data_IF_215538044500
#
_entry.id   IF_215538044500
#
_cell.length_a   1.000
_cell.length_b   1.000
_cell.length_c   1.000
_cell.angle_alpha   90.00
_cell.angle_beta   90.00
_cell.angle_gamma   90.00
#
_symmetry.space_group_name_H-M   'P 1'
#
loop_
_entity.id
_entity.type
_entity.pdbx_description
1 polymer ?
#
# COMPACT_ATOMS: atom_id res chain seq x y z
N UNK A 1 36.20 -27.47 0.67
CA UNK A 1 35.41 -26.11 0.28
C UNK A 1 36.06 -24.85 0.72
N UNK A 2 36.28 -23.70 -0.43
CA UNK A 2 36.96 -22.37 -0.48
C UNK A 2 36.74 -21.48 0.11
N UNK A 3 37.70 -20.76 0.85
CA UNK A 3 36.95 -19.05 2.12
C UNK A 3 35.70 -18.64 1.47
N UNK A 4 35.44 -18.34 0.20
CA UNK A 4 33.98 -17.66 -0.01
C UNK A 4 33.01 -19.14 0.85
N UNK A 5 33.06 -20.23 0.51
CA UNK A 5 31.97 -21.53 0.61
C UNK A 5 32.08 -21.69 2.43
N UNK A 6 33.15 -20.89 3.36
CA UNK A 6 33.17 -21.73 4.50
C UNK A 6 32.40 -19.94 4.69
N UNK A 7 32.90 -18.54 4.56
CA UNK A 7 32.38 -17.50 5.04
C UNK A 7 30.32 -17.40 4.98
N UNK A 8 30.50 -18.13 3.68
CA UNK A 8 28.64 -18.21 3.25
C UNK A 8 28.20 -18.90 4.09
N UNK A 9 28.47 -20.02 4.63
CA UNK A 9 27.77 -20.84 5.48
C UNK A 9 27.98 -20.95 7.21
N UNK A 10 28.66 -20.04 7.31
CA UNK A 10 29.32 -19.53 8.04
C UNK A 10 27.99 -17.90 8.77
N UNK A 11 27.95 -17.60 7.84
CA UNK A 11 26.90 -16.15 7.62
C UNK A 11 25.51 -16.54 7.63
N UNK A 12 25.27 -17.44 6.79
CA UNK A 12 23.63 -18.37 7.08
C UNK A 12 23.27 -19.07 8.29
N UNK A 13 24.61 -19.61 9.29
CA UNK A 13 24.00 -20.28 10.25
C UNK A 13 23.70 -19.20 11.41
N UNK A 14 24.94 -18.19 11.41
CA UNK A 14 24.71 -17.17 12.27
C UNK A 14 23.51 -15.81 12.06
N UNK A 15 23.14 -15.79 11.09
CA UNK A 15 22.19 -14.96 10.68
C UNK A 15 20.59 -15.52 10.08
N UNK A 16 20.72 -16.73 9.50
CA UNK A 16 19.43 -17.37 9.44
C UNK A 16 19.12 -18.29 10.13
N UNK A 17 20.37 -19.04 10.78
CA UNK A 17 19.23 -20.35 11.46
C UNK A 17 20.09 -20.06 13.12
N UNK A 18 20.07 -18.85 13.58
CA UNK A 18 20.87 -18.67 14.64
C UNK A 18 22.05 -19.75 15.65
N UNK A 19 22.60 -20.19 14.86
CA UNK A 19 23.72 -21.09 15.08
C UNK A 19 24.87 -19.68 14.98
N UNK A 20 25.48 -20.06 16.41
CA UNK A 20 26.68 -19.08 16.68
C UNK A 20 27.24 -19.66 17.47
N UNK A 21 27.62 -21.21 17.52
CA UNK A 21 29.18 -22.00 18.05
C UNK A 21 30.01 -21.81 17.37
N UNK A 22 30.42 -21.04 16.19
CA UNK A 22 31.63 -20.99 15.96
C UNK A 22 32.19 -19.41 16.04
N UNK A 23 31.52 -18.82 17.44
CA UNK A 23 31.49 -17.51 17.85
C UNK A 23 30.96 -17.67 19.31
N UNK A 24 31.67 -18.52 20.26
CA UNK A 24 30.36 -18.37 21.47
C UNK A 24 31.00 -17.36 22.47
N UNK A 25 32.11 -17.01 22.42
CA UNK A 25 32.67 -15.81 22.96
C UNK A 25 31.90 -14.08 22.69
N UNK A 26 31.58 -14.20 21.77
CA UNK A 26 31.83 -12.77 20.70
C UNK A 26 30.09 -12.38 20.24
N UNK A 27 29.30 -11.78 21.90
CA UNK A 27 27.88 -11.62 21.89
C UNK A 27 27.52 -10.97 20.46
N UNK A 28 28.44 -9.93 19.98
CA UNK A 28 28.19 -9.28 18.62
C UNK A 28 27.59 -10.37 17.75
N UNK A 29 28.10 -11.76 17.34
CA UNK A 29 27.82 -12.63 16.49
C UNK A 29 26.47 -13.34 16.86
N UNK A 30 25.89 -13.10 18.00
CA UNK A 30 24.00 -13.56 17.98
C UNK A 30 23.50 -12.85 18.03
N UNK A 31 22.94 -12.49 16.06
CA UNK A 31 22.60 -12.01 15.06
C UNK A 31 21.10 -11.86 15.55
N UNK A 32 20.22 -12.77 15.76
CA UNK A 32 19.07 -12.93 16.98
C UNK A 32 18.30 -12.28 17.63
N UNK A 33 19.49 -12.45 18.47
CA UNK A 33 19.45 -11.84 20.04
C UNK A 33 19.60 -9.93 19.81
N UNK A 34 20.95 -10.01 18.88
CA UNK A 34 20.34 -8.04 18.70
C UNK A 34 19.51 -7.49 17.52
N UNK A 35 19.39 -8.20 16.64
CA UNK A 35 18.48 -7.99 15.86
C UNK A 35 16.44 -7.79 16.56
N UNK A 36 16.88 -8.63 17.51
CA UNK A 36 15.23 -8.59 18.35
C UNK A 36 15.33 -7.60 19.03
N UNK A 37 16.89 -7.33 19.87
CA UNK A 37 16.89 -5.95 20.64
C UNK A 37 16.74 -4.84 20.14
N UNK A 38 17.06 -4.46 18.48
CA UNK A 38 16.74 -3.60 17.19
C UNK A 38 15.12 -3.06 17.89
N UNK A 39 14.68 -4.03 17.04
CA UNK A 39 13.02 -4.54 17.02
C UNK A 39 12.30 -3.78 17.92
N UNK A 40 13.02 -4.40 19.19
CA UNK A 40 12.47 -4.01 20.51
C UNK A 40 12.44 -2.30 20.94
N UNK A 41 14.16 -1.91 20.61
CA UNK A 41 14.35 -0.23 20.96
C UNK A 41 13.22 0.68 19.71
N UNK A 42 13.06 -0.06 18.39
CA UNK A 42 12.84 0.28 17.53
C UNK A 42 10.64 0.62 18.05
N UNK A 43 10.14 -0.68 18.79
CA UNK A 43 8.89 -0.40 18.82
C UNK A 43 8.47 0.75 19.85
N UNK A 44 10.17 0.68 21.30
CA UNK A 44 9.65 1.72 22.17
C UNK A 44 9.66 3.11 21.79
N UNK A 45 10.79 3.37 20.26
CA UNK A 45 10.72 4.87 19.59
C UNK A 45 9.40 4.59 19.25
N UNK A 46 8.75 3.69 18.30
CA UNK A 46 7.10 4.37 17.98
C UNK A 46 6.28 4.71 19.34
N UNK A 47 6.37 3.95 19.95
CA UNK A 47 5.16 3.98 21.37
C UNK A 47 5.65 5.21 21.81
N UNK A 48 6.76 6.06 21.97
CA UNK A 48 7.19 7.27 22.73
C UNK A 48 6.67 8.41 21.67
N UNK A 49 6.78 8.20 20.48
CA UNK A 49 6.36 9.07 19.35
C UNK A 49 4.92 9.10 19.41
N UNK A 50 4.33 8.23 20.02
CA UNK A 50 2.91 8.25 20.19
C UNK A 50 2.25 9.13 21.15
N UNK A 51 3.02 8.84 22.51
CA UNK A 51 2.79 9.23 23.49
C UNK A 51 2.88 11.06 23.97
N UNK A 52 4.13 11.19 23.15
CA UNK A 52 4.60 12.62 23.15
C UNK A 52 3.78 13.80 22.51
N UNK A 53 2.85 13.09 22.03
CA UNK A 53 1.47 14.22 21.56
C UNK A 53 0.55 14.17 22.13
N UNK A 54 0.31 13.64 23.41
CA UNK A 54 -0.78 13.08 24.43
C UNK A 54 -1.49 14.00 25.38
N UNK A 55 -1.04 15.26 25.53
CA UNK A 55 -1.46 16.05 26.52
C UNK A 55 -1.69 17.50 26.55
N UNK A 56 -1.10 18.31 25.90
CA UNK A 56 -1.61 19.57 25.96
C UNK A 56 -2.04 20.49 24.14
N UNK A 57 -1.81 19.71 23.57
CA UNK A 57 -2.09 20.19 21.84
C UNK A 57 -2.61 19.75 20.72
N UNK A 58 -2.92 17.89 21.45
CA UNK A 58 -3.74 17.33 20.41
C UNK A 58 -5.01 18.17 19.93
N UNK A 59 -5.76 18.34 20.61
CA UNK A 59 -7.15 18.84 20.58
C UNK A 59 -7.18 20.67 19.56
N UNK A 60 -6.06 20.91 20.00
CA UNK A 60 -5.81 22.31 20.12
C UNK A 60 -5.32 22.13 18.32
N UNK A 61 -4.29 21.17 17.70
CA UNK A 61 -4.32 20.97 16.37
C UNK A 61 -5.39 20.57 15.31
N UNK A 62 -5.98 19.64 15.86
CA UNK A 62 -7.42 19.27 15.00
C UNK A 62 -8.25 20.01 14.91
N UNK A 63 -8.89 20.89 16.52
CA UNK A 63 -9.24 22.02 16.20
C UNK A 63 -9.11 22.90 14.66
N UNK A 64 -8.18 23.11 15.04
CA UNK A 64 -7.60 24.49 13.85
C UNK A 64 -7.70 23.63 12.52
N UNK A 65 -7.08 22.18 12.50
CA UNK A 65 -7.28 21.85 11.24
C UNK A 65 -8.98 21.84 10.47
N UNK A 66 -9.98 21.32 11.65
CA UNK A 66 -11.32 21.66 11.17
C UNK A 66 -11.75 23.14 10.95
N UNK A 67 -11.07 23.92 11.57
CA UNK A 67 -11.74 25.89 11.50
C UNK A 67 -10.96 26.03 9.93
N UNK A 68 -9.77 25.40 9.71
CA UNK A 68 -9.21 25.88 7.99
C UNK A 68 -10.18 25.38 7.15
N UNK A 69 -10.61 24.39 7.00
CA UNK A 69 -12.01 23.43 6.76
C UNK A 69 -13.23 24.19 6.54
N UNK A 70 -13.04 25.09 5.97
CA UNK A 70 -14.21 26.37 5.43
C UNK A 70 -15.71 25.57 5.22
N UNK A 71 -15.36 24.14 5.62
CA UNK A 71 -16.55 23.19 4.74
C UNK A 71 -17.92 23.36 5.49
N UNK A 72 -19.49 23.01 4.81
CA UNK A 72 -20.25 22.76 5.50
C UNK A 72 -20.37 21.29 5.84
N UNK A 73 -19.83 20.78 7.38
CA UNK A 73 -19.92 19.85 8.01
C UNK A 73 -21.24 18.98 8.54
N UNK A 74 -21.76 18.08 8.27
CA UNK A 74 -22.91 17.57 9.32
C UNK A 74 -22.40 17.81 10.96
N UNK A 75 -23.13 18.45 11.97
CA UNK A 75 -22.92 18.42 13.24
C UNK A 75 -22.77 16.77 13.55
N UNK A 76 -21.48 16.64 14.42
CA UNK A 76 -20.71 15.57 15.03
C UNK A 76 -20.26 14.48 13.66
N UNK A 77 -19.82 15.04 12.69
CA UNK A 77 -18.94 14.47 11.55
C UNK A 77 -17.85 15.28 11.72
N UNK A 78 -16.69 14.44 11.85
CA UNK A 78 -15.36 14.73 10.96
C UNK A 78 -15.36 14.28 9.61
N UNK A 79 -14.76 15.85 8.91
CA UNK A 79 -14.70 15.79 7.41
C UNK A 79 -13.50 14.49 7.34
N UNK A 80 -13.75 14.08 5.44
CA UNK A 80 -12.44 13.33 5.42
C UNK A 80 -11.54 13.47 5.17
N UNK A 81 -11.30 15.19 4.63
CA UNK A 81 -10.21 15.69 4.95
C UNK A 81 -9.27 15.80 6.05
N UNK A 82 -10.10 16.48 7.08
CA UNK A 82 -9.99 16.66 8.14
C UNK A 82 -8.87 15.70 8.85
N UNK A 83 -9.54 14.46 8.95
CA UNK A 83 -9.24 13.33 9.21
C UNK A 83 -7.47 12.74 8.27
N UNK A 84 -7.47 12.97 7.13
CA UNK A 84 -6.67 12.90 6.25
C UNK A 84 -5.27 13.25 6.50
N UNK A 85 -5.62 14.57 6.78
CA UNK A 85 -4.83 15.82 7.09
C UNK A 85 -3.89 15.56 8.00
N UNK A 86 -4.78 15.42 9.63
CA UNK A 86 -4.31 14.87 10.76
C UNK A 86 -3.57 13.46 10.52
N UNK A 87 -4.11 12.45 9.91
CA UNK A 87 -3.69 11.32 9.60
C UNK A 87 -2.00 11.38 8.94
N UNK A 88 -1.84 12.17 8.05
CA UNK A 88 -0.73 12.54 7.33
C UNK A 88 0.92 13.12 7.92
N UNK A 89 -0.15 14.51 8.61
CA UNK A 89 0.49 14.65 9.91
C UNK A 89 1.52 13.91 10.99
N UNK A 90 0.83 12.99 11.54
CA UNK A 90 1.25 12.26 12.40
C UNK A 90 2.49 11.07 11.43
N UNK A 91 1.86 11.39 10.26
CA UNK A 91 2.31 9.70 9.79
C UNK A 91 3.91 10.57 9.13
N UNK A 92 4.37 12.10 9.16
CA UNK A 92 4.96 12.50 8.42
C UNK A 92 5.96 12.87 10.01
N UNK A 93 5.55 12.61 11.38
CA UNK A 93 6.63 12.91 12.33
C UNK A 93 7.39 11.63 12.56
N UNK A 94 6.86 10.42 12.05
CA UNK A 94 6.92 9.16 12.28
C UNK A 94 8.11 8.41 11.18
N UNK A 95 8.18 9.13 10.02
CA UNK A 95 8.28 8.41 8.80
C UNK A 95 9.90 8.25 8.52
N UNK A 96 10.47 9.32 9.56
CA UNK A 96 12.07 9.08 9.38
C UNK A 96 12.74 7.69 10.78
N UNK A 97 11.78 7.40 11.45
CA UNK A 97 12.23 6.12 12.16
C UNK A 97 12.42 4.67 11.53
N UNK A 98 11.54 4.47 10.67
CA UNK A 98 11.94 3.06 9.62
C UNK A 98 13.32 3.21 9.44
N UNK A 99 13.91 4.49 8.60
CA UNK A 99 14.84 4.95 8.34
C UNK A 99 15.66 4.91 9.10
N UNK A 100 16.04 5.58 10.26
CA UNK A 100 16.99 5.11 10.86
C UNK A 100 17.11 4.06 11.97
N UNK A 101 16.06 3.12 11.89
CA UNK A 101 16.04 2.10 12.34
C UNK A 101 16.73 1.19 11.28
N UNK A 102 16.29 1.23 9.76
CA UNK A 102 17.41 0.49 8.51
C UNK A 102 18.63 0.50 8.83
N UNK A 103 19.02 1.72 9.49
CA UNK A 103 20.81 2.27 9.30
C UNK A 103 20.98 1.75 10.17
N UNK A 104 20.82 0.99 11.72
CA UNK A 104 20.94 0.93 13.02
C UNK A 104 21.23 -0.81 12.49
N UNK A 105 20.11 -1.31 12.05
CA UNK A 105 20.51 -2.98 11.84
C UNK A 105 21.32 -3.10 10.47
N UNK A 106 21.54 -2.17 9.28
CA UNK A 106 22.66 -2.53 8.07
C UNK A 106 23.85 -2.03 8.59
N UNK A 107 24.18 -1.03 9.56
CA UNK A 107 25.55 -1.07 10.11
C UNK A 107 26.06 -1.86 11.09
N UNK A 108 25.04 -2.88 11.74
CA UNK A 108 25.31 -4.13 12.89
C UNK A 108 25.62 -5.21 11.46
N UNK A 109 25.10 -5.04 10.19
CA UNK A 109 25.10 -6.37 9.16
C UNK A 109 26.64 -6.06 8.76
N UNK A 110 26.87 -4.80 8.37
CA UNK A 110 28.19 -4.78 8.10
C UNK A 110 28.97 -5.40 8.73
N UNK A 111 28.92 -4.54 10.58
CA UNK A 111 30.24 -5.42 11.48
C UNK A 111 29.85 -7.09 11.39
N UNK A 112 29.01 -7.71 11.31
CA UNK A 112 28.83 -8.82 11.08
C UNK A 112 29.55 -9.83 9.96
N UNK A 113 28.94 -9.17 9.06
CA UNK A 113 29.71 -9.51 7.58
C UNK A 113 31.01 -9.40 7.07
N UNK A 114 32.05 -7.91 7.84
CA UNK A 114 32.97 -7.80 7.51
C UNK A 114 34.07 -8.95 8.65
N UNK A 115 33.35 -9.17 10.04
CA UNK A 115 33.97 -9.66 10.58
C UNK A 115 34.13 -11.49 10.34
N UNK A 116 32.74 -11.62 9.88
CA UNK A 116 33.06 -13.24 9.23
C UNK A 116 34.21 -13.39 8.46
N UNK A 117 34.26 -12.32 7.40
CA UNK A 117 34.52 -12.66 6.16
C UNK A 117 36.37 -12.15 6.26
N UNK A 118 36.76 -11.51 7.62
CA UNK A 118 38.12 -11.30 8.16
C UNK A 118 38.78 -12.48 8.34
N UNK A 119 37.65 -13.43 9.28
CA UNK A 119 37.87 -14.31 10.09
C UNK A 119 38.81 -15.45 9.52
N UNK A 120 38.08 -15.60 8.06
CA UNK A 120 38.48 -16.80 7.23
C UNK A 120 39.02 -16.47 6.13
N UNK A 121 39.64 -15.38 6.43
CA UNK A 121 40.59 -14.90 5.41
C UNK A 121 41.84 -14.42 6.02
N UNK A 122 42.09 -15.04 7.29
CA UNK A 122 43.36 -14.42 8.57
C UNK A 122 44.37 -14.94 7.85
N UNK A 123 44.21 -16.39 6.62
CA UNK A 123 45.24 -17.15 6.88
C UNK A 123 45.94 -16.57 5.37
N UNK A 124 44.88 -15.28 4.77
CA UNK A 124 45.55 -15.21 3.25
C UNK A 124 45.37 -13.65 3.10
N UNK A 125 46.58 -12.61 3.92
CA UNK A 125 46.30 -11.13 4.10
C UNK A 125 46.72 -10.84 2.82
N UNK A 126 47.01 -11.07 1.90
CA UNK A 126 47.37 -10.68 0.44
C UNK A 126 45.93 -10.30 -0.21
N UNK A 127 45.19 -11.17 0.44
CA UNK A 127 43.44 -11.39 -0.48
C UNK A 127 42.59 -10.56 0.70
N UNK A 128 43.21 -9.91 2.11
CA UNK A 128 41.78 -9.50 2.72
C UNK A 128 41.73 -7.59 2.58
N UNK A 129 42.46 -7.17 1.78
CA UNK A 129 42.20 -5.84 1.70
C UNK A 129 40.95 -5.87 0.36
N UNK A 130 41.29 -6.83 -0.80
CA UNK A 130 40.33 -7.11 -1.77
C UNK A 130 38.76 -7.70 -1.47
N UNK A 131 38.81 -8.47 -0.49
CA UNK A 131 38.05 -9.17 0.18
C UNK A 131 36.74 -7.98 1.00
N UNK A 132 37.91 -7.01 1.85
CA UNK A 132 37.37 -6.40 2.40
C UNK A 132 36.49 -5.17 1.62
N UNK A 133 37.12 -4.85 0.79
CA UNK A 133 36.91 -3.84 -0.35
C UNK A 133 35.46 -4.69 -0.79
N UNK A 134 35.36 -5.69 -1.14
CA UNK A 134 34.13 -6.22 -2.26
C UNK A 134 32.84 -6.66 -1.21
N UNK A 135 33.10 -6.68 0.33
CA UNK A 135 32.16 -6.74 0.98
C UNK A 135 31.21 -5.99 1.39
N UNK A 136 32.11 -4.28 1.39
CA UNK A 136 31.93 -3.22 1.84
C UNK A 136 31.20 -2.70 0.97
N UNK A 137 31.54 -2.80 -0.50
CA UNK A 137 31.13 -2.94 -1.56
C UNK A 137 28.96 -3.23 -1.86
N UNK A 138 29.30 -4.86 -1.28
CA UNK A 138 27.85 -5.48 -1.69
C UNK A 138 27.55 -4.80 -0.40
N UNK A 139 27.62 -4.72 0.74
CA UNK A 139 26.67 -4.46 1.88
C UNK A 139 26.26 -2.85 1.22
N UNK A 140 26.55 -1.97 1.47
CA UNK A 140 26.50 -0.79 0.81
C UNK A 140 25.27 -0.79 -0.45
N UNK A 141 25.79 -1.47 -1.83
CA UNK A 141 24.68 -1.65 -2.45
C UNK A 141 23.54 -2.49 -2.38
N UNK A 142 23.60 -3.13 -1.09
CA UNK A 142 22.05 -3.68 -0.76
C UNK A 142 21.11 -2.90 0.58
N UNK A 143 22.27 -2.23 1.10
CA UNK A 143 21.52 -1.32 2.35
C UNK A 143 20.85 -0.19 0.95
N UNK A 144 21.50 0.37 0.35
CA UNK A 144 20.82 1.14 -0.77
C UNK A 144 19.15 0.74 -1.00
N UNK A 145 19.59 -0.41 -1.46
CA UNK A 145 18.06 -1.43 -2.46
C UNK A 145 17.09 -1.06 -1.24
N UNK A 146 17.89 -1.76 0.14
CA UNK A 146 16.75 -1.46 1.30
C UNK A 146 16.37 -0.24 1.90
N UNK A 147 17.03 0.39 2.11
CA UNK A 147 16.25 2.32 1.94
C UNK A 147 15.54 2.64 0.96
N UNK A 148 15.31 2.47 -0.09
CA UNK A 148 14.53 2.65 -1.29
C UNK A 148 13.45 2.37 -1.02
N UNK A 149 13.72 0.70 -0.30
CA UNK A 149 12.21 -0.42 -0.32
C UNK A 149 11.26 0.58 0.63
N UNK A 150 12.21 0.83 1.78
CA UNK A 150 11.77 1.10 3.16
C UNK A 150 11.13 2.82 2.71
N UNK A 151 11.97 4.17 2.13
CA UNK A 151 11.37 4.46 1.56
C UNK A 151 9.88 4.62 1.10
N UNK A 152 10.09 3.96 -0.21
CA UNK A 152 8.91 3.29 -0.66
C UNK A 152 7.30 3.04 -0.04
N UNK A 153 7.78 2.21 1.05
CA UNK A 153 6.66 1.68 1.69
C UNK A 153 6.12 2.99 2.61
N UNK A 154 6.93 3.44 3.07
CA UNK A 154 6.65 4.88 3.34
C UNK A 154 5.77 5.87 3.09
N UNK A 155 6.29 6.09 2.20
CA UNK A 155 5.29 6.98 0.88
C UNK A 155 4.32 6.74 0.47
N UNK A 156 4.34 5.06 0.21
CA UNK A 156 2.84 4.79 -0.14
C UNK A 156 1.86 4.68 1.35
N UNK A 157 1.91 4.35 2.55
CA UNK A 157 1.50 4.64 3.38
C UNK A 157 0.70 5.99 3.55
N UNK A 158 1.53 6.90 2.91
CA UNK A 158 1.71 8.78 3.45
C UNK A 158 0.10 9.07 2.35
N UNK A 159 0.40 8.28 0.76
CA UNK A 159 -0.87 8.48 0.03
C UNK A 159 -1.80 7.52 0.25
N UNK A 160 -1.92 6.56 1.05
CA UNK A 160 -2.90 5.32 1.29
C UNK A 160 -4.07 6.21 2.21
N UNK A 161 -5.22 6.25 1.22
CA UNK A 161 -6.64 6.75 1.79
C UNK A 161 -7.23 5.10 1.66
N UNK A 162 -6.92 4.41 3.18
CA UNK A 162 -7.73 3.54 4.09
C UNK A 162 -9.47 3.16 3.57
N UNK A 163 -9.73 4.41 3.76
CA UNK A 163 -11.56 3.84 3.05
C UNK A 163 -11.39 3.74 1.78
N UNK A 164 -11.12 4.65 0.77
CA UNK A 164 -11.14 4.77 -0.86
C UNK A 164 -10.65 3.30 -1.11
N UNK A 165 -9.84 2.52 -1.13
CA UNK A 165 -9.39 1.66 -1.64
C UNK A 165 -10.42 0.09 -1.08
N UNK A 166 -10.64 0.46 0.12
CA UNK A 166 -11.82 -0.92 0.51
C UNK A 166 -12.84 -0.47 -0.40
N UNK A 167 -13.32 0.77 -0.26
CA UNK A 167 -14.66 1.03 -0.30
C UNK A 167 -14.58 1.06 -2.53
N UNK A 168 -13.96 1.27 -3.07
CA UNK A 168 -14.16 1.28 -4.30
C UNK A 168 -13.61 0.09 -4.80
N UNK A 169 -12.90 -1.06 -4.31
CA UNK A 169 -12.63 -2.43 -4.48
C UNK A 169 -13.69 -3.53 -4.47
N UNK A 170 -14.09 -3.16 -3.31
CA UNK A 170 -15.30 -3.88 -3.02
C UNK A 170 -16.71 -3.28 -3.83
N UNK A 171 -16.73 -1.84 -3.82
CA UNK A 171 -18.07 -1.74 -4.74
C UNK A 171 -17.83 -2.18 -6.18
N UNK A 172 -16.82 -1.67 -6.43
CA UNK A 172 -16.09 -1.73 -7.57
C UNK A 172 -16.64 -3.37 -8.28
N UNK A 173 -15.86 -4.34 -7.43
CA UNK A 173 -16.24 -5.88 -7.90
C UNK A 173 -17.50 -6.16 -7.25
N UNK A 174 -18.12 -5.63 -6.52
CA UNK A 174 -19.88 -5.68 -6.51
C UNK A 174 -20.75 -5.63 -7.35
N UNK A 175 -20.43 -4.31 -8.19
CA UNK A 175 -21.09 -3.72 -9.47
C UNK A 175 -20.69 -4.64 -10.37
N UNK A 176 -19.05 -4.68 -11.22
CA UNK A 176 -18.46 -5.13 -12.13
C UNK A 176 -19.16 -7.09 -12.11
N UNK A 177 -19.37 -7.69 -10.71
CA UNK A 177 -19.94 -9.30 -10.40
C UNK A 177 -21.40 -8.85 -10.91
N UNK A 178 -22.45 -8.25 -10.60
CA UNK A 178 -23.40 -7.60 -10.68
C UNK A 178 -23.85 -7.59 -12.31
N UNK A 179 -22.63 -6.72 -13.16
CA UNK A 179 -22.51 -6.58 -14.82
C UNK A 179 -22.31 -7.85 -15.16
N UNK A 180 -21.15 -8.40 -15.29
CA UNK A 180 -20.60 -9.37 -15.73
C UNK A 180 -21.12 -10.83 -15.37
N UNK A 181 -22.35 -10.90 -14.33
CA UNK A 181 -22.55 -11.96 -13.15
C UNK A 181 -22.43 -13.14 -14.24
N UNK A 182 -21.80 -14.30 -13.70
CA UNK A 182 -21.11 -15.46 -14.21
C UNK A 182 -21.81 -16.45 -15.51
N UNK A 183 -23.35 -15.56 -15.92
CA UNK A 183 -23.48 -16.14 -16.88
C UNK A 183 -23.65 -14.89 -18.49
N UNK A 184 -22.81 -13.97 -18.16
CA UNK A 184 -22.59 -12.63 -19.30
C UNK A 184 -23.70 -11.85 -19.38
N UNK A 185 -25.11 -11.99 -19.17
CA UNK A 185 -26.01 -10.98 -19.45
C UNK A 185 -26.57 -10.41 -18.25
N UNK A 186 -26.20 -9.62 -17.65
CA UNK A 186 -26.32 -9.15 -16.29
C UNK A 186 -26.96 -7.54 -16.86
N UNK A 187 -26.10 -7.33 -17.81
CA UNK A 187 -26.47 -5.73 -18.25
C UNK A 187 -28.01 -6.07 -19.27
N UNK A 188 -28.00 -6.72 -20.10
CA UNK A 188 -29.30 -7.11 -21.01
C UNK A 188 -30.70 -7.39 -19.94
N UNK A 189 -30.33 -8.32 -18.67
CA UNK A 189 -31.79 -8.15 -17.81
C UNK A 189 -31.65 -6.63 -17.13
N UNK A 190 -31.24 -5.93 -16.84
CA UNK A 190 -31.48 -4.67 -16.67
C UNK A 190 -32.02 -3.53 -17.50
N UNK A 191 -31.92 -3.64 -19.04
CA UNK A 191 -32.43 -2.82 -20.01
C UNK A 191 -34.06 -3.98 -20.32
N UNK A 192 -34.28 -5.03 -19.69
CA UNK A 192 -35.45 -5.21 -19.72
C UNK A 192 -36.76 -4.07 -19.42
N UNK A 193 -37.30 -3.74 -20.30
CA UNK A 193 -38.76 -3.18 -20.22
C UNK A 193 -39.49 -3.39 -19.57
N UNK A 194 -40.22 -2.63 -18.46
CA UNK A 194 -40.96 -2.62 -17.72
C UNK A 194 -42.37 -3.24 -18.59
N UNK A 195 -43.06 -4.64 -18.35
CA UNK A 195 -43.99 -4.70 -18.86
C UNK A 195 -45.58 -3.80 -19.45
N UNK A 196 -45.76 -2.46 -18.09
CA UNK A 196 -46.24 -1.78 -18.63
C UNK A 196 -46.14 -0.91 -19.65
N UNK A 197 -44.51 -0.11 -19.45
CA UNK A 197 -44.15 0.49 -20.58
C UNK A 197 -44.63 -0.40 -22.31
N UNK A 198 -44.18 -1.39 -21.84
CA UNK A 198 -44.07 -2.40 -23.29
C UNK A 198 -45.43 -2.56 -24.11
N UNK A 199 -46.66 -2.73 -23.23
CA UNK A 199 -47.42 -2.21 -23.25
C UNK A 199 -48.28 -1.39 -23.83
N UNK A 200 -47.78 0.07 -23.04
CA UNK A 200 -48.12 1.26 -24.11
C UNK A 200 -47.25 1.55 -25.44
N UNK A 201 -46.41 1.00 -25.74
CA UNK A 201 -45.67 1.58 -26.74
C UNK A 201 -46.35 0.52 -27.86
N UNK A 202 -46.50 -0.81 -27.28
CA UNK A 202 -47.92 -1.49 -28.54
C UNK A 202 -48.40 -0.79 -29.00
N UNK A 203 -49.47 -0.22 -28.02
CA UNK A 203 -51.07 0.37 -27.98
C UNK A 203 -50.37 1.83 -28.92
N UNK A 204 -49.61 2.62 -28.68
CA UNK A 204 -48.99 3.81 -29.23
C UNK A 204 -48.72 3.57 -30.84
N UNK A 205 -48.12 2.58 -30.99
CA UNK A 205 -47.37 2.07 -32.26
C UNK A 205 -48.87 1.61 -33.52
N UNK A 206 -49.56 0.84 -32.65
CA UNK A 206 -51.55 0.58 -33.28
C UNK A 206 -51.69 2.07 -33.60
N UNK A 207 -52.08 2.77 -32.82
CA UNK A 207 -52.92 4.10 -33.27
C UNK A 207 -52.55 4.45 -33.90
N UNK A 208 -50.50 4.98 -34.39
CA UNK A 208 -49.92 5.59 -35.21
C UNK A 208 -50.01 4.84 -36.11
N UNK A 209 -50.26 3.92 -36.93
CA UNK A 209 -50.25 3.26 -37.59
C UNK A 209 -51.54 3.60 -38.39
N UNK A 210 -52.73 3.36 -37.61
CA UNK A 210 -54.16 3.78 -38.00
C UNK A 210 -54.09 5.10 -38.72
N UNK A 211 -53.44 6.01 -37.88
CA UNK A 211 -53.66 7.69 -37.95
C UNK A 211 -53.27 7.44 -39.44
N UNK A 212 -51.96 6.49 -39.77
CA UNK A 212 -51.06 6.93 -41.25
C UNK A 212 -52.37 6.61 -42.48
N UNK A 213 -53.12 5.16 -41.90
CA UNK A 213 -53.95 4.86 -42.58
C UNK A 213 -54.55 5.77 -43.17
N UNK A 214 -55.48 6.19 -42.14
CA UNK A 214 -56.61 7.15 -42.51
C UNK A 214 -56.17 8.66 -43.23
N UNK A 215 -54.71 9.14 -42.58
CA UNK A 215 -54.27 10.43 -43.57
C UNK A 215 -54.31 9.91 -45.35
N UNK A 216 -53.38 8.95 -45.46
CA UNK A 216 -53.72 8.34 -46.98
C UNK A 216 -55.16 8.46 -47.80
N UNK A 217 -55.73 7.32 -46.95
CA UNK A 217 -57.41 7.73 -47.49
C UNK A 217 -58.33 8.77 -47.63
N UNK A 218 -58.15 10.17 -46.26
CA UNK A 218 -58.27 11.46 -46.45
C UNK A 218 -57.52 12.02 -47.74
N UNK A 219 -56.62 12.31 -48.11
CA UNK A 219 -55.40 12.79 -49.36
C UNK A 219 -56.38 12.36 -50.09
N UNK A 220 -56.32 11.02 -50.60
CA UNK A 220 -56.98 10.22 -51.98
C UNK A 220 -58.79 10.94 -51.81
N UNK A 221 -59.48 11.43 -50.81
CA UNK A 221 -60.53 12.31 -51.10
C UNK A 221 -60.56 13.37 -51.22
N UNK A 222 -59.44 14.53 -51.13
CA UNK A 222 -59.13 15.52 -51.33
C UNK A 222 -59.16 15.58 -52.80
N UNK A 223 -57.66 14.42 -53.22
CA UNK A 223 -57.55 14.29 -54.66
C UNK A 223 -58.84 13.93 -55.68
N UNK A 224 -59.86 13.92 -55.56
CA UNK A 224 -60.97 12.89 -56.15
C UNK A 224 -62.27 14.51 -55.83
N UNK A 225 -61.86 15.08 -55.69
CA UNK A 225 -63.55 16.12 -55.66
C UNK A 225 -62.64 17.44 -55.65
N UNK A 226 -61.63 17.62 -56.64
CA UNK A 226 -60.75 18.88 -57.39
C UNK A 226 -60.40 18.37 -58.62
#
# INVERSE_FOLDING_TARGET
MGIIGLSKDSLRKIMLRAEFDEYPDDENMHCTSRLTEMLGNFTQKLQKSAEDNSTENFLFEEIRVLEEIKGIWLPNFLPRQGFLTMLQRKLNKISHLPLDFMGEVWDYIEKVVNAVLMCHSDGYPQLQSSIRRAANNLVEKMKRKAFDRVTEMVEMEKVTDYTYNLVNQEIEKEIVNHMVGGQGNGIERMLEECPSIAIKREKLNKSIKLLKESKEVVAEIMDRNF
#
